data_IF_983957619628
#
_entry.id   IF_983957619628
#
_cell.length_a   1.000
_cell.length_b   1.000
_cell.length_c   1.000
_cell.angle_alpha   90.00
_cell.angle_beta   90.00
_cell.angle_gamma   90.00
#
_symmetry.space_group_name_H-M   'P 1'
#
loop_
_entity.id
_entity.type
_entity.pdbx_description
1 polymer ?
#
# COMPACT_ATOMS: atom_id res chain seq x y z
N UNK A 1 -15.72 22.71 47.14
CA UNK A 1 -14.63 23.10 46.50
C UNK A 1 -15.11 24.56 45.16
N UNK A 2 -14.48 25.52 45.87
CA UNK A 2 -14.69 26.83 44.78
C UNK A 2 -14.31 26.20 43.33
N UNK A 3 -14.79 26.92 42.34
CA UNK A 3 -15.11 26.55 40.70
C UNK A 3 -13.42 26.66 40.29
N UNK A 4 -12.76 27.63 40.50
CA UNK A 4 -11.79 28.54 40.76
C UNK A 4 -10.38 27.76 41.17
N UNK A 5 -10.71 26.81 41.78
CA UNK A 5 -9.98 25.70 42.01
C UNK A 5 -9.84 24.66 42.08
N UNK A 6 -10.96 24.09 40.98
CA UNK A 6 -10.99 23.06 40.59
C UNK A 6 -10.41 23.02 38.50
N UNK A 7 -10.74 24.22 38.14
CA UNK A 7 -10.25 25.22 36.68
C UNK A 7 -8.69 24.77 36.60
N UNK A 8 -8.29 25.53 37.88
CA UNK A 8 -6.64 25.75 38.71
C UNK A 8 -6.02 24.65 38.57
N UNK A 9 -6.66 23.67 39.18
CA UNK A 9 -6.29 21.83 38.79
C UNK A 9 -5.80 21.42 37.87
N UNK A 10 -7.19 21.24 36.67
CA UNK A 10 -7.33 21.11 35.73
C UNK A 10 -6.19 21.67 34.59
N UNK A 11 -6.55 22.74 34.83
CA UNK A 11 -5.17 23.75 33.92
C UNK A 11 -3.26 23.28 34.77
N UNK A 12 -3.29 22.55 35.66
CA UNK A 12 -1.95 22.49 36.38
C UNK A 12 -1.70 20.65 35.51
N UNK A 13 -2.49 20.03 35.49
CA UNK A 13 -2.82 18.65 35.09
C UNK A 13 -2.50 18.78 33.40
N UNK A 14 -3.11 19.94 32.59
CA UNK A 14 -2.84 19.66 31.42
C UNK A 14 -1.26 20.45 31.27
N UNK A 15 -0.76 21.26 31.59
CA UNK A 15 0.58 21.46 31.89
C UNK A 15 1.65 20.13 31.84
N UNK A 16 1.12 19.67 32.70
CA UNK A 16 2.28 18.63 32.81
C UNK A 16 2.24 17.64 31.89
N UNK A 17 0.88 17.21 31.32
CA UNK A 17 0.59 16.49 29.94
C UNK A 17 0.76 16.79 28.71
N UNK A 18 0.84 18.23 28.44
CA UNK A 18 1.81 19.08 27.98
C UNK A 18 2.84 18.66 27.78
N UNK A 19 4.00 18.65 28.52
CA UNK A 19 5.67 18.72 28.35
C UNK A 19 5.82 16.80 28.08
N UNK A 20 4.44 15.86 28.50
CA UNK A 20 4.87 14.90 28.26
C UNK A 20 4.54 14.55 26.52
N UNK A 21 3.18 15.07 26.48
CA UNK A 21 3.12 15.43 24.68
C UNK A 21 3.97 15.87 24.07
N UNK A 22 4.76 17.00 24.96
CA UNK A 22 6.09 17.49 23.77
C UNK A 22 6.70 16.64 23.34
N UNK A 23 7.48 16.19 24.39
CA UNK A 23 8.80 14.65 24.89
C UNK A 23 8.54 13.66 23.70
N UNK A 24 7.25 13.51 23.94
CA UNK A 24 6.47 11.93 22.74
C UNK A 24 6.59 12.21 21.34
N UNK A 25 6.07 13.61 21.08
CA UNK A 25 6.01 13.93 19.73
C UNK A 25 7.59 14.45 19.16
N UNK A 26 8.69 14.96 20.13
CA UNK A 26 9.90 15.33 19.82
C UNK A 26 10.75 13.77 19.38
N UNK A 27 10.27 12.73 20.36
CA UNK A 27 10.50 11.26 19.90
C UNK A 27 10.02 10.88 18.67
N UNK A 28 9.40 11.10 17.92
CA UNK A 28 8.33 10.33 17.07
C UNK A 28 9.57 10.75 15.72
N UNK A 29 10.26 9.37 15.05
CA UNK A 29 10.95 9.66 13.69
C UNK A 29 9.78 9.66 12.64
N UNK A 30 10.56 10.94 11.68
CA UNK A 30 9.91 11.36 10.28
C UNK A 30 9.23 10.32 9.96
N UNK A 31 10.28 9.23 9.43
CA UNK A 31 9.72 7.81 8.96
C UNK A 31 8.26 7.27 9.53
N UNK A 32 8.31 7.15 10.97
CA UNK A 32 7.16 6.94 11.62
C UNK A 32 5.97 7.14 11.86
N UNK A 33 6.26 9.06 11.49
CA UNK A 33 5.58 9.82 11.61
C UNK A 33 4.48 9.92 10.21
N UNK A 34 5.13 9.64 9.21
CA UNK A 34 4.84 9.49 7.99
C UNK A 34 3.82 8.35 7.76
N UNK A 35 4.53 7.11 8.49
CA UNK A 35 3.45 5.86 8.33
C UNK A 35 2.26 5.81 9.23
N UNK A 36 2.35 7.09 10.06
CA UNK A 36 0.56 7.37 10.79
C UNK A 36 -0.16 8.66 10.26
N UNK A 37 0.67 9.40 9.07
CA UNK A 37 0.06 10.67 8.52
C UNK A 37 -1.71 10.56 8.26
N UNK A 38 -2.30 9.27 7.42
CA UNK A 38 -3.42 9.25 7.64
C UNK A 38 -4.22 8.62 8.18
N UNK A 39 -3.97 8.02 9.60
CA UNK A 39 -4.55 7.27 11.15
C UNK A 39 -5.38 8.35 11.80
N UNK A 40 -6.13 7.90 11.76
CA UNK A 40 -7.31 8.39 13.10
C UNK A 40 -7.15 7.83 13.73
N UNK A 41 -6.67 8.69 15.03
CA UNK A 41 -6.41 8.34 16.43
C UNK A 41 -7.64 7.95 17.03
N UNK A 42 -8.32 8.66 17.06
CA UNK A 42 -9.40 9.46 18.00
C UNK A 42 -10.93 9.61 17.35
N UNK A 43 -12.24 9.28 17.72
CA UNK A 43 -13.32 9.57 17.50
C UNK A 43 -13.09 11.03 17.32
N UNK A 44 -14.12 11.45 16.52
CA UNK A 44 -14.05 12.94 15.87
C UNK A 44 -14.69 13.52 16.92
N UNK A 45 -15.67 12.94 18.03
CA UNK A 45 -16.29 13.71 19.07
C UNK A 45 -15.31 14.29 20.22
N UNK A 46 -13.62 13.36 20.67
CA UNK A 46 -13.00 13.59 21.63
C UNK A 46 -12.00 14.52 20.66
N UNK A 47 -11.32 14.13 19.68
CA UNK A 47 -10.66 15.17 19.16
C UNK A 47 -10.52 15.28 17.26
N UNK A 48 -10.54 16.01 16.65
CA UNK A 48 -9.81 16.00 15.27
C UNK A 48 -8.59 16.31 14.99
N UNK A 49 -8.17 15.09 15.01
CA UNK A 49 -6.40 14.86 14.75
C UNK A 49 -6.70 13.82 13.91
N UNK A 50 -5.09 14.06 12.64
CA UNK A 50 -4.48 12.45 12.47
C UNK A 50 -3.40 12.36 12.36
N UNK A 51 -2.46 11.85 12.38
CA UNK A 51 -0.85 11.61 12.37
C UNK A 51 -0.61 10.87 13.98
N UNK A 52 0.53 11.01 13.72
CA UNK A 52 1.59 10.09 15.04
C UNK A 52 1.03 11.53 15.91
N UNK A 53 1.35 12.88 16.05
CA UNK A 53 2.01 13.87 16.87
C UNK A 53 0.64 14.05 17.49
N UNK A 54 0.65 14.46 18.82
CA UNK A 54 -0.49 14.64 20.08
C UNK A 54 -0.70 16.30 20.34
N UNK A 55 0.29 16.94 20.15
CA UNK A 55 0.37 18.51 20.03
C UNK A 55 -0.77 18.99 19.81
N UNK A 56 -1.54 18.92 18.92
CA UNK A 56 -2.71 19.58 18.31
C UNK A 56 -3.92 18.85 19.31
N UNK A 57 -4.03 18.37 19.46
CA UNK A 57 -4.78 17.88 20.76
C UNK A 57 -4.82 18.46 22.41
N UNK A 58 -3.20 18.75 22.43
CA UNK A 58 -3.47 19.97 23.73
C UNK A 58 -4.27 21.11 23.55
N UNK A 59 -4.02 21.62 22.28
CA UNK A 59 -4.98 23.00 22.20
C UNK A 59 -6.33 22.77 21.77
N UNK A 60 -6.76 21.46 21.94
CA UNK A 60 -8.17 21.25 21.96
C UNK A 60 -8.80 21.25 22.94
N UNK A 61 -7.90 20.32 23.84
CA UNK A 61 -8.22 20.45 25.40
C UNK A 61 -8.22 21.46 26.25
N UNK A 62 -6.81 22.69 25.84
CA UNK A 62 -6.94 24.08 25.93
C UNK A 62 -8.49 25.04 25.66
N UNK A 63 -8.77 24.75 25.01
CA UNK A 63 -10.07 25.16 24.18
C UNK A 63 -11.43 24.35 25.20
N UNK A 64 -11.67 23.16 25.82
CA UNK A 64 -12.51 22.79 26.18
C UNK A 64 -12.42 23.53 27.69
N UNK A 65 -11.41 23.70 28.47
CA UNK A 65 -11.70 23.37 29.59
C UNK A 65 -11.68 25.47 29.42
N UNK A 66 -11.35 26.22 29.15
CA UNK A 66 -11.67 27.84 28.87
C UNK A 66 -12.80 27.79 28.69
N UNK A 67 -14.07 26.82 27.94
CA UNK A 67 -15.21 26.76 27.48
C UNK A 67 -15.66 26.53 29.01
N UNK A 68 -15.35 25.72 29.54
CA UNK A 68 -15.52 25.35 31.16
C UNK A 68 -15.91 26.16 31.94
N UNK A 69 -14.61 27.13 32.49
CA UNK A 69 -14.25 28.09 32.85
C UNK A 69 -15.32 29.07 33.05
N UNK A 70 -15.62 29.29 31.60
CA UNK A 70 -16.78 30.68 30.92
C UNK A 70 -18.31 30.03 31.37
N UNK A 71 -18.33 28.76 31.79
CA UNK A 71 -19.73 27.85 31.85
C UNK A 71 -20.00 28.51 33.53
N UNK A 72 -18.92 27.63 34.05
CA UNK A 72 -18.72 28.18 35.47
C UNK A 72 -19.01 29.94 36.08
N UNK A 73 -18.11 30.14 35.31
CA UNK A 73 -18.32 31.63 35.85
C UNK A 73 -19.83 32.62 35.58
N UNK A 74 -20.41 32.22 34.40
CA UNK A 74 -21.64 32.55 34.60
C UNK A 74 -22.87 31.91 34.93
N UNK A 75 -22.65 30.66 35.92
CA UNK A 75 -23.27 29.58 36.50
C UNK A 75 -24.94 29.23 35.51
N UNK A 76 -24.15 28.74 34.53
CA UNK A 76 -25.10 27.97 33.51
C UNK A 76 -25.53 26.89 34.01
N UNK A 77 -26.66 26.39 33.17
CA UNK A 77 -27.32 25.05 33.86
C UNK A 77 -26.27 24.15 34.24
N UNK A 78 -26.81 23.07 35.24
CA UNK A 78 -25.49 22.36 35.96
C UNK A 78 -25.42 20.88 34.92
N UNK A 79 -26.45 20.64 34.35
CA UNK A 79 -26.40 19.85 33.33
C UNK A 79 -25.02 19.82 32.17
N UNK A 80 -25.64 21.11 31.51
CA UNK A 80 -24.37 21.50 30.83
C UNK A 80 -23.16 21.44 30.95
N UNK A 81 -22.82 22.38 32.28
CA UNK A 81 -21.45 21.94 33.06
C UNK A 81 -21.32 20.32 33.13
N UNK A 82 -21.79 19.32 33.91
CA UNK A 82 -21.71 18.24 33.76
C UNK A 82 -21.35 17.59 32.63
N UNK A 83 -21.90 17.63 31.65
CA UNK A 83 -21.30 17.04 30.26
C UNK A 83 -20.19 18.01 29.62
N UNK A 84 -19.63 18.76 30.24
CA UNK A 84 -18.47 20.01 29.52
C UNK A 84 -17.29 19.31 30.60
N UNK A 85 -17.63 19.05 31.51
CA UNK A 85 -16.86 18.48 32.64
C UNK A 85 -16.43 16.78 31.98
N UNK A 86 -17.38 15.63 31.88
CA UNK A 86 -17.33 14.68 31.28
C UNK A 86 -16.16 14.39 30.07
N UNK A 87 -16.84 15.44 28.94
CA UNK A 87 -16.44 15.60 27.81
C UNK A 87 -14.69 15.92 28.19
N UNK A 88 -14.32 16.83 29.18
CA UNK A 88 -12.79 17.23 29.80
C UNK A 88 -12.68 16.11 29.77
N UNK A 89 -12.54 15.22 30.92
CA UNK A 89 -12.79 13.76 31.15
C UNK A 89 -12.14 12.82 30.28
N UNK A 90 -12.71 12.70 28.92
CA UNK A 90 -12.56 12.05 28.34
C UNK A 90 -11.75 12.39 27.28
N UNK A 91 -11.47 13.74 27.13
CA UNK A 91 -10.30 13.72 26.12
C UNK A 91 -8.93 13.35 26.79
N UNK A 92 -9.13 13.43 28.31
CA UNK A 92 -7.79 13.40 29.02
C UNK A 92 -7.32 11.88 28.90
N UNK A 93 -8.17 11.28 29.23
CA UNK A 93 -8.24 9.99 28.74
C UNK A 93 -7.87 9.34 27.74
N UNK A 94 -8.57 9.97 26.81
CA UNK A 94 -7.94 9.37 25.06
C UNK A 94 -6.85 9.57 25.19
N UNK A 95 -6.45 11.31 25.65
CA UNK A 95 -5.26 11.39 25.14
C UNK A 95 -3.87 11.05 25.87
N UNK A 96 -4.03 10.30 27.22
CA UNK A 96 -3.19 9.31 27.96
C UNK A 96 -3.22 8.33 27.34
N UNK A 97 -4.41 7.68 27.19
CA UNK A 97 -4.03 6.08 26.35
C UNK A 97 -3.27 6.44 25.00
N UNK A 98 -3.62 7.51 24.10
CA UNK A 98 -2.93 8.10 22.83
C UNK A 98 -0.89 7.79 23.31
N UNK A 99 -0.98 8.57 24.40
CA UNK A 99 0.75 8.63 24.42
C UNK A 99 1.10 7.16 24.67
N UNK A 100 0.54 6.16 25.37
CA UNK A 100 1.01 4.86 25.70
C UNK A 100 0.50 3.75 24.27
N UNK A 101 -0.12 4.22 23.50
CA UNK A 101 -0.35 3.31 22.77
C UNK A 101 0.11 3.76 21.49
N UNK A 102 0.98 5.07 21.18
CA UNK A 102 1.55 5.43 19.52
C UNK A 102 2.33 4.18 19.45
N UNK A 103 3.49 4.00 20.17
CA UNK A 103 4.37 3.01 19.84
C UNK A 103 3.83 1.32 19.38
N UNK A 104 2.63 1.32 19.90
CA UNK A 104 2.07 -0.43 19.26
C UNK A 104 1.69 -0.19 17.73
N UNK A 105 0.39 0.97 17.84
CA UNK A 105 0.12 1.65 16.65
C UNK A 105 1.70 1.88 15.58
N UNK A 106 2.22 2.10 15.50
CA UNK A 106 3.14 2.20 15.00
C UNK A 106 3.70 0.95 14.15
N UNK A 107 4.06 0.04 15.52
CA UNK A 107 4.37 -1.35 14.92
C UNK A 107 3.49 -1.76 14.40
N UNK A 108 1.91 -2.04 14.69
CA UNK A 108 0.64 -2.53 13.97
C UNK A 108 1.29 -1.59 12.69
N UNK A 109 1.00 -0.88 11.94
CA UNK A 109 1.37 -0.26 10.62
C UNK A 109 2.15 -0.66 10.30
N UNK A 110 3.61 -0.97 10.87
CA UNK A 110 5.08 -1.82 10.36
C UNK A 110 4.38 -3.20 9.97
N UNK A 111 3.95 -3.56 10.38
CA UNK A 111 3.48 -5.36 10.02
C UNK A 111 2.81 -5.08 9.22
N UNK A 112 1.11 -4.54 9.33
CA UNK A 112 0.70 -4.49 8.12
C UNK A 112 0.79 -4.05 6.66
N UNK A 113 2.50 -3.04 6.62
CA UNK A 113 2.84 -2.61 5.56
C UNK A 113 3.59 -3.79 5.08
N UNK A 114 4.35 -4.50 6.14
CA UNK A 114 4.80 -5.62 6.00
C UNK A 114 3.92 -6.58 4.79
N UNK A 115 3.32 -7.24 5.64
CA UNK A 115 2.06 -8.23 5.46
C UNK A 115 1.40 -7.98 4.02
N UNK A 116 1.25 -6.64 3.47
CA UNK A 116 1.36 -5.84 2.05
C UNK A 116 1.90 -6.33 1.13
N UNK A 117 3.21 -6.07 1.66
CA UNK A 117 4.50 -6.56 0.12
C UNK A 117 4.43 -7.67 0.31
N UNK A 118 4.67 -8.95 1.12
CA UNK A 118 4.75 -9.97 1.26
C UNK A 118 3.84 -10.46 0.08
N UNK A 119 2.31 -10.00 0.74
CA UNK A 119 1.32 -10.78 -0.23
C UNK A 119 1.49 -10.29 -1.91
N UNK A 120 1.71 -9.37 -2.43
CA UNK A 120 2.01 -8.64 -3.61
C UNK A 120 3.27 -9.67 -3.76
N UNK A 121 4.27 -9.57 -3.30
CA UNK A 121 5.64 -10.42 -4.00
C UNK A 121 4.79 -11.69 -3.65
N UNK A 122 4.39 -12.60 -3.28
CA UNK A 122 4.05 -13.89 -3.21
C UNK A 122 3.24 -13.70 -4.59
N UNK A 123 2.04 -12.58 -4.85
CA UNK A 123 1.49 -12.70 -5.73
C UNK A 123 1.65 -12.69 -7.24
N UNK A 124 3.08 -11.43 -6.96
CA UNK A 124 3.83 -11.76 -8.43
C UNK A 124 4.14 -13.03 -8.79
N UNK A 125 5.04 -13.71 -7.87
CA UNK A 125 5.63 -15.06 -8.06
C UNK A 125 4.86 -15.83 -8.41
N UNK A 126 3.57 -16.04 -8.04
CA UNK A 126 2.87 -16.92 -8.58
C UNK A 126 2.40 -16.60 -9.92
N UNK A 127 2.04 -15.24 -10.27
CA UNK A 127 1.64 -14.93 -11.45
C UNK A 127 2.82 -15.27 -12.61
N UNK A 128 4.09 -15.29 -12.47
CA UNK A 128 5.38 -15.69 -13.28
C UNK A 128 5.49 -17.03 -13.34
N UNK A 129 4.62 -18.18 -12.09
CA UNK A 129 4.91 -19.44 -12.46
C UNK A 129 3.80 -19.79 -13.11
N UNK A 130 2.34 -19.32 -13.00
CA UNK A 130 1.37 -19.57 -13.88
C UNK A 130 1.25 -19.33 -15.56
N UNK A 131 2.01 -18.00 -16.17
CA UNK A 131 2.40 -18.09 -16.97
C UNK A 131 2.83 -18.73 -18.29
N UNK A 132 3.80 -20.18 -17.33
CA UNK A 132 4.33 -20.89 -18.24
C UNK A 132 5.68 -20.48 -18.79
N UNK A 133 6.13 -18.86 -18.41
CA UNK A 133 7.33 -18.37 -18.66
C UNK A 133 8.11 -17.72 -17.41
N UNK A 134 7.82 -18.57 -16.87
CA UNK A 134 8.75 -18.55 -15.25
C UNK A 134 10.02 -18.62 -15.23
N UNK A 135 10.86 -19.09 -16.51
CA UNK A 135 12.39 -19.16 -16.83
C UNK A 135 12.90 -17.84 -17.94
N UNK A 136 11.74 -17.28 -18.59
CA UNK A 136 12.28 -16.06 -18.97
C UNK A 136 12.28 -15.03 -17.88
N UNK A 137 11.45 -15.43 -16.54
CA UNK A 137 11.80 -14.49 -15.37
C UNK A 137 12.40 -14.29 -14.22
N UNK A 138 13.62 -15.87 -14.66
CA UNK A 138 14.90 -15.42 -13.71
C UNK A 138 15.77 -14.90 -13.84
N UNK A 139 16.32 -15.17 -15.08
CA UNK A 139 17.87 -14.21 -15.62
C UNK A 139 17.82 -13.40 -16.83
N UNK A 140 16.61 -13.07 -17.39
CA UNK A 140 16.27 -12.69 -18.33
C UNK A 140 15.86 -11.17 -17.56
N UNK A 141 15.06 -10.81 -17.00
CA UNK A 141 14.65 -9.59 -16.46
C UNK A 141 15.11 -8.52 -15.73
N UNK A 142 16.38 -9.00 -14.96
CA UNK A 142 17.20 -7.83 -14.80
C UNK A 142 17.71 -6.86 -15.74
N UNK A 143 17.55 -7.00 -16.85
CA UNK A 143 18.16 -5.86 -17.93
C UNK A 143 17.10 -6.29 -19.20
N UNK A 144 17.15 -4.69 -19.39
CA UNK A 144 15.84 -4.25 -20.48
C UNK A 144 16.86 -4.72 -21.69
N UNK A 145 18.10 -4.38 -22.59
CA UNK A 145 19.11 -5.08 -23.47
C UNK A 145 18.71 -6.79 -24.00
N UNK A 146 18.47 -7.37 -22.39
CA UNK A 146 18.32 -9.02 -22.81
C UNK A 146 16.78 -9.25 -22.65
N UNK A 147 16.09 -8.38 -22.74
CA UNK A 147 14.88 -8.98 -22.96
C UNK A 147 14.53 -8.64 -24.52
N UNK A 148 15.39 -7.70 -24.78
CA UNK A 148 15.25 -7.11 -26.31
C UNK A 148 15.90 -8.10 -27.06
N UNK A 149 17.31 -8.85 -26.76
CA UNK A 149 17.68 -9.87 -27.53
C UNK A 149 16.63 -11.21 -27.45
N UNK A 150 16.31 -11.28 -26.29
CA UNK A 150 15.16 -12.84 -26.41
C UNK A 150 13.66 -12.31 -27.20
N UNK A 151 13.09 -11.33 -27.18
CA UNK A 151 12.37 -10.58 -28.50
C UNK A 151 12.32 -11.30 -29.30
N UNK A 152 13.90 -10.60 -29.78
CA UNK A 152 14.74 -10.78 -31.10
C UNK A 152 14.56 -12.65 -31.83
N UNK A 153 15.30 -13.42 -30.86
CA UNK A 153 14.68 -15.01 -31.01
C UNK A 153 13.58 -15.21 -30.84
N UNK A 154 12.18 -14.75 -30.58
CA UNK A 154 11.20 -15.10 -30.59
C UNK A 154 10.78 -14.98 -31.77
N UNK A 155 10.56 -13.53 -32.19
CA UNK A 155 10.19 -12.85 -33.78
C UNK A 155 10.91 -13.55 -34.71
N UNK A 156 12.51 -14.13 -34.56
CA UNK A 156 13.19 -14.96 -35.59
C UNK A 156 11.91 -16.60 -35.42
N UNK A 157 12.16 -16.92 -33.95
CA UNK A 157 11.64 -18.24 -34.25
C UNK A 157 10.40 -18.18 -34.87
N UNK A 158 8.68 -17.46 -34.65
CA UNK A 158 8.07 -16.88 -35.54
C UNK A 158 8.14 -17.41 -36.62
N UNK A 159 8.88 -16.42 -37.36
CA UNK A 159 9.30 -16.79 -38.88
C UNK A 159 9.61 -17.80 -39.34
N UNK A 160 10.48 -18.44 -38.97
CA UNK A 160 10.66 -19.57 -39.41
C UNK A 160 10.04 -20.63 -39.01
N UNK A 161 9.09 -20.60 -38.20
CA UNK A 161 8.39 -21.86 -38.04
C UNK A 161 6.77 -21.51 -39.15
N UNK A 162 6.69 -19.79 -39.26
CA UNK A 162 5.72 -19.42 -40.28
C UNK A 162 5.62 -20.32 -41.73
N UNK A 163 7.61 -20.18 -41.90
CA UNK A 163 7.50 -20.75 -43.31
C UNK A 163 7.49 -22.18 -43.43
N UNK A 164 7.67 -22.75 -42.58
CA UNK A 164 8.06 -24.14 -42.28
C UNK A 164 6.38 -24.78 -42.29
N UNK A 165 5.34 -24.10 -41.17
CA UNK A 165 3.67 -24.23 -41.54
C UNK A 165 3.54 -24.23 -43.27
N UNK A 166 3.89 -23.24 -43.64
CA UNK A 166 3.39 -22.96 -45.04
C UNK A 166 4.17 -23.95 -45.94
N UNK A 167 5.40 -23.87 -45.95
CA UNK A 167 6.06 -25.24 -46.57
C UNK A 167 5.44 -26.83 -46.53
N UNK A 168 4.62 -27.00 -45.19
CA UNK A 168 4.13 -28.42 -44.95
C UNK A 168 2.74 -28.40 -45.65
N UNK A 169 1.89 -27.04 -45.56
CA UNK A 169 0.99 -27.19 -45.80
C UNK A 169 1.21 -27.58 -47.55
N UNK A 170 2.07 -26.55 -48.37
CA UNK A 170 2.27 -27.03 -49.85
C UNK A 170 2.29 -28.45 -50.08
N UNK A 171 2.98 -29.19 -49.38
CA UNK A 171 3.58 -30.60 -48.84
C UNK A 171 2.47 -31.52 -48.91
N UNK A 172 1.46 -30.66 -48.24
CA UNK A 172 0.57 -31.80 -47.95
C UNK A 172 -0.74 -31.67 -49.16
N UNK A 173 -0.70 -30.85 -50.28
CA UNK A 173 -1.42 -30.70 -51.59
C UNK A 173 -1.00 -31.88 -52.59
N UNK A 174 0.62 -32.34 -52.38
CA UNK A 174 1.01 -32.85 -53.26
C UNK A 174 0.79 -34.40 -52.55
N UNK A 175 0.33 -35.06 -51.70
CA UNK A 175 1.24 -36.04 -50.32
C UNK A 175 0.46 -37.19 -50.65
N UNK A 176 0.64 -38.26 -50.68
CA UNK A 176 0.03 -39.40 -50.89
C UNK A 176 -1.11 -39.50 -50.08
N UNK A 177 -2.07 -40.43 -50.27
CA UNK A 177 -3.44 -40.32 -49.13
C UNK A 177 -3.06 -40.55 -47.79
N UNK A 178 -2.33 -41.82 -47.85
CA UNK A 178 -1.55 -42.86 -46.59
C UNK A 178 -0.98 -41.91 -45.51
N UNK A 179 -0.25 -40.42 -45.82
CA UNK A 179 0.70 -39.66 -45.19
C UNK A 179 0.22 -38.63 -44.71
N UNK A 180 -0.72 -38.22 -45.33
CA UNK A 180 -1.53 -36.74 -45.50
C UNK A 180 -1.77 -36.89 -43.68
N UNK A 181 -2.19 -37.67 -43.13
CA UNK A 181 -2.98 -37.93 -41.45
C UNK A 181 -1.97 -37.36 -40.83
N UNK A 182 -0.91 -38.39 -40.65
CA UNK A 182 0.52 -37.50 -40.17
C UNK A 182 1.07 -36.31 -40.49
N UNK A 183 1.16 -36.05 -41.68
CA UNK A 183 1.64 -34.61 -41.84
C UNK A 183 0.89 -33.54 -41.02
N UNK A 184 -0.69 -33.70 -41.58
CA UNK A 184 -1.66 -32.80 -40.67
C UNK A 184 -1.49 -32.64 -39.32
N UNK A 185 -1.10 -33.68 -38.46
CA UNK A 185 -0.65 -33.67 -37.19
C UNK A 185 0.45 -33.16 -37.07
N UNK A 186 1.42 -32.89 -37.59
CA UNK A 186 2.52 -32.34 -37.71
C UNK A 186 2.44 -30.74 -37.63
N UNK A 187 1.83 -30.77 -38.69
CA UNK A 187 1.37 -28.96 -38.46
C UNK A 187 0.60 -28.67 -37.99
N UNK A 188 -0.53 -29.60 -37.11
CA UNK A 188 -1.52 -29.06 -35.56
C UNK A 188 -0.03 -28.55 -34.83
N UNK A 189 1.12 -29.42 -34.42
CA UNK A 189 1.89 -29.33 -33.90
C UNK A 189 2.73 -28.08 -33.86
N UNK A 190 3.17 -28.38 -35.13
CA UNK A 190 3.98 -26.65 -35.54
C UNK A 190 3.11 -25.55 -35.53
N UNK A 191 1.36 -25.43 -35.44
CA UNK A 191 0.91 -24.30 -35.17
C UNK A 191 0.62 -24.09 -33.05
N UNK A 192 0.74 -25.23 -32.47
CA UNK A 192 0.71 -25.00 -31.25
C UNK A 192 2.30 -24.17 -30.71
N UNK A 193 3.12 -24.09 -31.27
CA UNK A 193 4.47 -23.59 -31.47
C UNK A 193 4.84 -21.96 -31.18
N UNK A 194 3.81 -22.18 -33.13
CA UNK A 194 3.72 -20.73 -32.83
C UNK A 194 2.94 -19.75 -32.49
N UNK A 195 1.46 -20.36 -31.43
CA UNK A 195 1.31 -20.01 -30.52
C UNK A 195 1.89 -19.28 -29.53
N UNK A 196 2.83 -20.74 -29.05
CA UNK A 196 3.37 -20.41 -27.52
C UNK A 196 4.51 -19.46 -28.02
N UNK A 197 5.42 -19.39 -29.12
CA UNK A 197 6.03 -18.60 -29.35
C UNK A 197 5.59 -17.08 -29.36
N UNK A 198 4.08 -17.14 -29.85
CA UNK A 198 3.78 -15.06 -29.94
C UNK A 198 3.29 -15.23 -28.64
N UNK A 199 2.57 -16.05 -27.54
CA UNK A 199 2.34 -15.99 -26.25
C UNK A 199 3.81 -15.70 -25.70
N UNK A 200 5.16 -16.00 -25.91
CA UNK A 200 6.13 -15.33 -25.25
C UNK A 200 6.78 -14.30 -25.71
N UNK A 201 6.29 -13.93 -26.87
CA UNK A 201 6.51 -12.11 -27.45
C UNK A 201 5.56 -11.24 -26.48
N UNK A 202 4.42 -11.62 -26.32
CA UNK A 202 3.52 -10.66 -25.91
C UNK A 202 3.88 -10.49 -24.17
N UNK A 203 4.41 -11.51 -23.83
CA UNK A 203 4.64 -11.50 -22.29
C UNK A 203 5.97 -10.83 -21.98
N UNK A 204 7.11 -11.03 -23.18
CA UNK A 204 8.43 -10.11 -22.99
C UNK A 204 8.06 -8.71 -23.14
N UNK A 205 7.35 -8.23 -24.31
CA UNK A 205 6.70 -6.74 -24.73
C UNK A 205 5.67 -6.12 -23.38
N UNK A 206 5.05 -6.91 -22.57
CA UNK A 206 4.70 -6.27 -21.40
C UNK A 206 5.43 -5.96 -20.40
N UNK A 207 6.94 -6.59 -20.02
CA UNK A 207 7.44 -6.52 -19.17
C UNK A 207 8.23 -5.36 -19.98
N UNK A 208 8.88 -5.40 -20.91
CA UNK A 208 9.80 -3.96 -21.47
C UNK A 208 8.86 -2.99 -20.96
N UNK A 209 7.69 -2.81 -21.17
CA UNK A 209 7.11 -1.91 -20.98
C UNK A 209 6.77 -1.63 -19.61
N UNK A 210 6.85 -2.37 -18.61
CA UNK A 210 6.83 -2.63 -17.29
C UNK A 210 7.97 -1.71 -16.77
N UNK A 211 9.34 -2.15 -17.44
CA UNK A 211 10.77 -1.98 -16.80
C UNK A 211 10.74 -0.72 -17.37
N UNK A 212 10.61 0.13 -18.91
CA UNK A 212 10.55 1.43 -19.12
C UNK A 212 9.52 2.26 -18.87
N UNK A 213 8.90 2.21 -18.28
CA UNK A 213 7.76 2.89 -17.58
C UNK A 213 8.03 3.94 -16.82
N UNK A 214 7.73 5.21 -17.48
CA UNK A 214 8.60 6.40 -17.19
C UNK A 214 8.41 6.48 -15.58
N UNK A 215 9.07 6.81 -14.52
CA UNK A 215 9.66 6.95 -13.01
C UNK A 215 8.74 8.10 -13.07
N UNK A 216 7.57 8.53 -13.06
CA UNK A 216 6.68 9.69 -12.79
C UNK A 216 6.42 9.48 -11.37
N UNK A 217 6.77 8.17 -10.73
CA UNK A 217 6.04 8.65 -9.21
C UNK A 217 7.18 8.17 -8.19
N UNK A 218 8.34 8.82 -8.42
CA UNK A 218 9.38 9.19 -7.69
C UNK A 218 9.47 11.16 -7.09
N UNK A 219 8.61 11.63 -7.31
CA UNK A 219 8.53 13.48 -6.96
C UNK A 219 6.61 13.18 -6.38
N UNK A 220 6.43 12.30 -5.17
CA UNK A 220 5.43 13.42 -4.14
C UNK A 220 5.93 12.71 -2.79
#
# INVERSE_FOLDING_TARGET
>A
MNNNQVVANLRAKLAQLEQEVLQHDANIPVSQGKLLQDVERFNNQLFIQQGAKLSPCIEQLKKSINQLEKQLSLKLDAQLITLSCERVQDRFTALKRALNTTNINIKSAEQQKNSKRAFFAKRQQSTHASSGFGWIAGNVMQNSHELYAELNKHLNWADKITQKIAQMELNLASCHPNDKIALQNEILATHKRLGKCRQAMSYIEERIQLLERPHYSDKR
#
